data_IF_329477268947
#
_entry.id   IF_329477268947
#
_cell.length_a   1.000
_cell.length_b   1.000
_cell.length_c   1.000
_cell.angle_alpha   90.00
_cell.angle_beta   90.00
_cell.angle_gamma   90.00
#
_symmetry.space_group_name_H-M   'P 1'
#
loop_
_entity.id
_entity.type
_entity.pdbx_description
1 polymer ?
#
# COMPACT_ATOMS: atom_id res chain seq x y z
N UNK A 1 28.76 2.07 -2.90
CA UNK A 1 27.29 1.61 -2.91
C UNK A 1 26.36 2.72 -1.91
N UNK A 2 25.44 2.73 -2.29
CA UNK A 2 24.33 3.68 -1.67
C UNK A 2 24.01 2.99 -0.32
N UNK A 3 24.21 3.47 0.58
CA UNK A 3 23.71 2.92 1.93
C UNK A 3 21.98 2.83 2.31
N UNK A 4 21.21 2.49 2.30
CA UNK A 4 20.19 2.19 3.23
C UNK A 4 19.64 1.49 4.10
N UNK A 5 18.94 1.93 4.99
CA UNK A 5 18.14 1.25 5.60
C UNK A 5 16.72 1.42 5.39
N UNK A 6 15.52 -0.30 5.09
CA UNK A 6 14.77 -0.16 4.57
C UNK A 6 13.63 -0.36 5.72
N UNK A 7 12.34 0.64 5.62
CA UNK A 7 11.22 0.72 6.61
C UNK A 7 10.07 0.12 5.97
N UNK A 8 9.63 -1.20 6.39
CA UNK A 8 8.45 -2.07 5.51
C UNK A 8 7.52 -3.35 6.77
N UNK A 9 6.28 -3.65 6.34
CA UNK A 9 5.68 -4.59 7.34
C UNK A 9 5.16 -5.55 6.82
N UNK A 10 4.22 -4.81 5.59
CA UNK A 10 3.58 -5.97 4.68
C UNK A 10 4.28 -6.33 3.03
N UNK A 11 4.10 -7.69 2.74
CA UNK A 11 4.77 -7.98 1.27
C UNK A 11 5.21 -6.98 0.31
N UNK A 12 3.92 -6.31 0.29
CA UNK A 12 3.70 -4.95 -0.88
C UNK A 12 5.59 -4.66 -1.06
N UNK A 13 6.29 -4.55 0.15
CA UNK A 13 7.95 -4.44 0.08
C UNK A 13 8.83 -5.17 -0.30
N UNK A 14 8.44 -6.01 -0.21
CA UNK A 14 9.40 -7.47 -0.29
C UNK A 14 10.34 -6.97 -1.76
N UNK A 15 9.58 -7.37 -2.90
CA UNK A 15 10.56 -6.93 -3.75
C UNK A 15 11.18 -6.07 -4.10
N UNK A 16 10.89 -4.72 -3.45
CA UNK A 16 12.03 -4.04 -2.94
C UNK A 16 12.93 -4.05 -2.60
N UNK A 17 12.97 -4.41 -1.55
CA UNK A 17 13.99 -5.49 -0.08
C UNK A 17 14.99 -5.66 -0.78
N UNK A 18 14.35 -7.01 -1.62
CA UNK A 18 14.93 -8.24 -2.62
C UNK A 18 16.17 -7.24 -3.33
N UNK A 19 15.08 -6.85 -4.49
CA UNK A 19 15.96 -6.17 -4.86
C UNK A 19 17.41 -5.29 -4.61
N UNK A 20 16.95 -4.47 -3.78
CA UNK A 20 18.29 -3.87 -3.04
C UNK A 20 19.19 -4.76 -2.58
N UNK A 21 18.61 -5.15 -1.67
CA UNK A 21 19.86 -6.28 -1.36
C UNK A 21 20.58 -7.11 -2.14
N UNK A 22 20.04 -7.13 -3.62
CA UNK A 22 20.67 -8.49 -4.41
C UNK A 22 21.78 -7.39 -5.21
N UNK A 23 20.97 -5.90 -5.46
CA UNK A 23 21.84 -5.04 -6.03
C UNK A 23 23.47 -5.16 -5.77
N UNK A 24 24.66 -4.83 -6.35
CA UNK A 24 25.82 -4.21 -6.13
C UNK A 24 25.88 -2.80 -5.91
N UNK A 25 24.86 -2.11 -6.76
CA UNK A 25 24.98 -0.73 -6.48
C UNK A 25 24.26 -0.43 -4.56
N UNK A 26 23.35 -0.90 -3.79
CA UNK A 26 23.03 -1.11 -2.85
C UNK A 26 23.26 -1.50 -1.64
N UNK A 27 23.32 -1.60 -0.15
CA UNK A 27 24.11 -1.94 0.83
C UNK A 27 22.72 -1.65 1.52
N UNK A 28 21.90 -2.30 1.87
CA UNK A 28 21.28 -2.67 2.91
C UNK A 28 21.48 -2.97 4.15
N UNK A 29 21.85 -1.73 4.95
CA UNK A 29 21.86 -1.42 6.96
C UNK A 29 21.48 -2.55 7.13
N UNK A 30 19.90 -2.28 7.58
CA UNK A 30 19.28 -2.90 8.09
C UNK A 30 17.92 -2.76 7.57
N UNK A 31 17.02 -3.37 8.56
CA UNK A 31 15.41 -3.36 8.37
C UNK A 31 14.67 -2.82 9.39
N UNK A 32 13.77 -1.94 9.46
CA UNK A 32 12.70 -1.50 10.50
C UNK A 32 11.31 -2.17 9.93
N UNK A 33 10.75 -2.77 10.63
CA UNK A 33 9.07 -3.18 10.74
C UNK A 33 8.49 -3.02 11.50
N UNK A 34 7.27 -3.51 12.09
CA UNK A 34 6.58 -3.40 13.04
C UNK A 34 6.88 -4.52 13.67
N UNK A 35 6.12 -4.37 15.22
CA UNK A 35 6.67 -5.63 16.02
C UNK A 35 5.61 -6.45 15.21
N UNK A 36 5.95 -8.21 16.51
CA UNK A 36 5.48 -8.66 15.82
C UNK A 36 3.89 -8.95 16.17
N UNK A 37 2.54 -9.45 15.74
CA UNK A 37 1.26 -9.45 16.23
C UNK A 37 0.75 -10.93 15.91
N UNK A 38 -0.27 -10.96 16.78
CA UNK A 38 -0.94 -12.22 16.29
C UNK A 38 -1.67 -12.06 14.58
N UNK A 39 -1.89 -12.68 14.14
CA UNK A 39 -2.43 -12.99 13.00
C UNK A 39 -3.20 -14.54 12.83
N UNK A 40 -4.45 -14.40 11.72
CA UNK A 40 -4.67 -15.61 11.22
C UNK A 40 -6.03 -15.94 12.23
N UNK A 41 -6.29 -16.86 11.46
CA UNK A 41 -6.91 -17.89 12.58
C UNK A 41 -5.95 -18.68 13.42
N UNK A 42 -6.44 -18.51 14.96
CA UNK A 42 -5.82 -19.30 16.02
C UNK A 42 -4.96 -18.20 16.46
N UNK A 43 -4.77 -16.68 15.89
CA UNK A 43 -4.12 -15.65 16.51
C UNK A 43 -2.59 -16.19 17.04
N UNK A 44 -2.02 -16.80 16.23
CA UNK A 44 -0.76 -16.83 16.39
C UNK A 44 0.62 -15.80 16.07
N UNK A 45 1.26 -15.46 16.87
CA UNK A 45 2.37 -14.30 16.73
C UNK A 45 3.09 -15.12 15.35
N UNK A 46 3.17 -14.06 14.68
CA UNK A 46 3.37 -14.41 12.78
C UNK A 46 4.66 -12.81 13.01
N UNK A 47 5.34 -13.24 12.39
CA UNK A 47 6.85 -12.12 11.94
C UNK A 47 6.17 -11.73 10.21
N UNK A 48 6.14 -10.12 9.82
CA UNK A 48 6.15 -9.64 8.91
C UNK A 48 7.02 -10.80 7.52
N UNK A 49 6.55 -10.22 6.55
CA UNK A 49 7.12 -10.79 5.30
C UNK A 49 8.84 -10.24 5.32
N UNK A 50 8.73 -9.28 5.84
CA UNK A 50 10.08 -8.39 5.57
C UNK A 50 10.97 -8.33 6.52
N UNK A 51 10.47 -9.12 7.62
CA UNK A 51 11.85 -9.30 8.78
C UNK A 51 11.91 -10.94 8.43
N UNK A 52 10.59 -11.53 8.18
CA UNK A 52 11.38 -13.46 7.20
C UNK A 52 12.70 -13.02 6.65
N UNK A 53 12.18 -12.23 5.63
CA UNK A 53 13.38 -11.97 4.64
C UNK A 53 14.91 -11.68 5.34
N UNK A 54 14.71 -10.44 5.79
CA UNK A 54 15.64 -9.68 6.44
C UNK A 54 16.57 -10.96 7.38
N UNK A 55 15.70 -11.68 8.71
CA UNK A 55 16.53 -13.03 9.36
C UNK A 55 17.20 -13.70 7.93
N UNK A 56 16.62 -14.30 7.22
CA UNK A 56 16.98 -15.25 6.32
C UNK A 56 18.06 -15.16 5.70
N UNK A 57 18.27 -13.82 5.17
CA UNK A 57 19.42 -13.16 4.90
C UNK A 57 20.86 -12.16 5.65
N UNK A 58 20.35 -12.46 6.76
CA UNK A 58 21.51 -11.98 8.25
C UNK A 58 21.41 -10.66 8.14
N UNK A 59 20.68 -9.81 8.00
CA UNK A 59 19.91 -7.80 7.43
C UNK A 59 19.53 -7.78 9.34
N UNK A 60 20.07 -6.76 9.96
CA UNK A 60 20.00 -6.58 11.12
C UNK A 60 18.25 -5.85 10.96
N UNK A 61 17.73 -6.38 12.50
CA UNK A 61 16.15 -5.78 12.23
C UNK A 61 15.65 -5.33 13.18
N UNK A 62 15.30 -4.19 13.61
CA UNK A 62 14.66 -3.13 14.30
C UNK A 62 13.28 -3.12 14.17
N UNK A 63 12.89 -3.58 15.57
CA UNK A 63 11.07 -3.60 15.60
C UNK A 63 10.55 -2.93 16.97
N UNK A 64 10.78 -0.83 16.77
CA UNK A 64 10.27 -0.42 17.13
C UNK A 64 8.80 -0.46 17.73
N UNK A 65 8.29 -0.59 19.21
CA UNK A 65 6.90 -0.25 18.97
C UNK A 65 6.43 1.14 18.31
N UNK A 66 6.94 2.17 18.59
CA UNK A 66 6.97 3.65 18.17
C UNK A 66 8.54 4.49 17.88
N UNK A 67 8.87 4.35 16.52
CA UNK A 67 10.17 5.31 16.16
C UNK A 67 10.01 6.33 16.74
N UNK A 68 9.32 6.92 16.53
CA UNK A 68 9.23 8.64 17.21
C UNK A 68 9.91 8.28 18.59
N UNK A 69 9.81 7.53 19.48
CA UNK A 69 9.74 7.10 20.99
C UNK A 69 10.74 6.85 21.58
N UNK A 70 11.52 5.81 20.92
CA UNK A 70 12.61 5.38 20.84
C UNK A 70 13.98 5.70 20.31
N UNK A 71 14.51 6.86 21.23
CA UNK A 71 16.00 7.35 21.06
C UNK A 71 16.84 6.38 20.80
N UNK A 72 17.08 5.13 21.80
CA UNK A 72 17.99 4.01 21.75
C UNK A 72 17.67 3.54 20.02
N UNK A 73 16.90 2.90 19.71
CA UNK A 73 16.50 2.85 18.16
C UNK A 73 17.29 3.68 17.40
N UNK A 74 16.60 4.78 17.35
CA UNK A 74 16.99 6.15 16.96
C UNK A 74 18.47 6.22 16.80
N UNK A 75 19.24 6.07 17.63
CA UNK A 75 20.89 6.39 17.76
C UNK A 75 21.25 5.05 17.13
N UNK A 76 20.76 3.55 17.58
CA UNK A 76 21.80 3.07 16.24
C UNK A 76 21.91 2.84 14.85
N UNK A 77 20.12 3.48 14.60
CA UNK A 77 20.49 3.98 13.20
C UNK A 77 20.89 5.01 12.60
N UNK A 78 20.95 6.09 13.69
CA UNK A 78 22.04 7.14 13.06
C UNK A 78 23.83 6.63 13.04
N UNK A 79 24.02 5.53 14.21
CA UNK A 79 25.17 4.74 14.02
C UNK A 79 25.71 4.26 12.53
N UNK A 80 24.84 3.83 11.93
CA UNK A 80 24.83 2.70 10.61
C UNK A 80 24.97 4.19 9.04
N UNK A 81 24.78 5.37 9.73
CA UNK A 81 25.19 6.24 8.49
C UNK A 81 25.01 6.07 7.49
N UNK A 82 23.78 6.14 7.30
CA UNK A 82 22.38 5.63 5.84
C UNK A 82 22.57 6.72 5.29
N UNK A 83 22.48 6.98 3.57
CA UNK A 83 22.47 7.43 2.89
C UNK A 83 21.11 8.27 2.55
N UNK A 84 20.58 6.68 2.77
CA UNK A 84 18.88 6.85 2.69
C UNK A 84 18.00 6.08 3.42
N UNK A 85 16.98 6.49 4.35
CA UNK A 85 15.75 5.70 4.47
C UNK A 85 14.75 5.44 3.46
N UNK A 86 14.53 4.62 3.16
CA UNK A 86 13.68 3.65 2.11
C UNK A 86 12.61 3.14 2.96
N UNK A 87 10.92 3.84 2.75
CA UNK A 87 9.83 3.31 3.46
C UNK A 87 8.49 2.97 2.22
N UNK A 88 8.19 1.87 2.77
CA UNK A 88 7.02 0.74 2.03
C UNK A 88 6.11 0.24 2.67
N UNK A 89 4.81 0.78 2.90
CA UNK A 89 3.82 0.65 3.75
C UNK A 89 4.38 0.09 5.62
N UNK A 90 5.00 1.35 5.84
CA UNK A 90 5.87 0.96 7.30
C UNK A 90 4.68 0.73 8.59
N UNK A 91 3.69 1.94 8.44
CA UNK A 91 2.58 2.29 9.66
C UNK A 91 3.05 2.49 10.28
N UNK A 92 4.38 3.51 10.67
CA UNK A 92 4.43 4.19 11.70
C UNK A 92 4.54 5.84 11.07
N UNK A 93 4.13 6.80 11.98
CA UNK A 93 4.79 8.24 11.42
C UNK A 93 6.33 8.33 12.09
N UNK A 94 7.15 8.92 11.48
CA UNK A 94 8.20 9.37 11.72
C UNK A 94 8.11 10.48 11.96
N UNK A 95 9.01 11.34 13.33
CA UNK A 95 9.33 12.18 13.69
C UNK A 95 10.45 13.22 12.44
N UNK A 96 10.70 14.61 13.25
CA UNK A 96 12.06 15.16 12.26
C UNK A 96 13.40 14.70 12.73
N UNK A 97 13.14 14.37 13.84
CA UNK A 97 14.61 13.77 14.40
C UNK A 97 15.05 12.39 13.38
N UNK A 98 13.80 11.72 13.18
CA UNK A 98 14.00 9.82 12.50
C UNK A 98 14.61 10.79 10.98
N UNK A 99 13.44 11.61 10.27
CA UNK A 99 13.79 11.94 9.14
C UNK A 99 15.14 12.78 8.80
N UNK A 100 15.95 13.34 9.75
CA UNK A 100 17.19 13.85 9.52
C UNK A 100 18.36 12.83 9.46
N UNK A 101 18.33 11.81 9.80
CA UNK A 101 19.16 10.70 10.13
C UNK A 101 19.78 10.32 8.83
N UNK A 102 18.99 10.16 7.84
CA UNK A 102 19.95 9.76 6.38
C UNK A 102 20.60 10.94 5.63
N UNK A 103 21.77 10.89 5.44
CA UNK A 103 22.50 12.04 4.46
C UNK A 103 21.71 12.55 3.02
N UNK A 104 20.95 11.84 2.44
CA UNK A 104 20.13 12.82 1.44
C UNK A 104 18.62 12.79 1.77
N UNK A 105 17.78 11.96 2.20
CA UNK A 105 16.39 11.87 2.45
C UNK A 105 15.77 10.43 3.22
N UNK A 106 14.74 10.42 3.22
CA UNK A 106 13.77 9.59 3.64
C UNK A 106 13.19 9.30 2.09
N UNK A 107 12.99 8.46 1.64
CA UNK A 107 12.49 8.36 0.43
C UNK A 107 10.65 7.75 0.25
N UNK A 108 9.77 7.68 0.29
CA UNK A 108 8.34 6.39 0.49
C UNK A 108 8.25 5.98 -1.05
N UNK A 109 7.88 4.97 -0.93
CA UNK A 109 7.01 4.34 -1.93
C UNK A 109 5.78 4.44 -1.58
N UNK A 110 4.57 5.03 -2.72
CA UNK A 110 3.53 5.69 -2.38
C UNK A 110 2.81 4.84 -3.30
N UNK A 111 1.74 4.07 -2.88
CA UNK A 111 1.00 2.93 -4.17
C UNK A 111 -0.59 4.21 -4.46
N UNK A 112 -0.19 5.36 -5.49
CA UNK A 112 -1.10 6.06 -6.00
C UNK A 112 -0.57 7.39 -6.69
N UNK A 113 -1.25 7.60 -7.88
CA UNK A 113 -0.62 8.58 -8.39
C UNK A 113 -0.74 10.30 -7.38
N UNK A 114 0.12 10.37 -6.48
CA UNK A 114 0.29 11.73 -5.95
C UNK A 114 -0.40 13.13 -6.64
N UNK A 115 -0.84 14.08 -6.45
CA UNK A 115 -1.27 14.35 -5.30
C UNK A 115 -2.66 13.54 -4.49
N UNK A 116 -3.59 12.32 -5.65
CA UNK A 116 -5.13 11.40 -5.16
C UNK A 116 -4.24 10.35 -4.29
N UNK A 117 -5.12 10.13 -3.45
CA UNK A 117 -4.83 9.39 -2.89
C UNK A 117 -3.85 9.12 -1.76
N UNK A 118 -3.81 10.27 -1.01
CA UNK A 118 -2.76 10.44 0.40
C UNK A 118 -3.51 9.29 1.23
N UNK A 119 -2.52 9.08 2.05
CA UNK A 119 -3.16 7.38 3.36
C UNK A 119 -3.31 6.51 2.98
N UNK A 120 -3.72 5.56 3.90
CA UNK A 120 -3.47 4.21 4.13
C UNK A 120 -4.04 3.29 3.13
N UNK A 121 -4.81 3.58 2.59
CA UNK A 121 -5.20 2.62 1.49
C UNK A 121 -5.65 2.56 -0.06
N UNK A 122 -4.40 3.35 -0.44
CA UNK A 122 -4.64 4.34 -1.89
C UNK A 122 -4.86 3.12 -3.05
N UNK A 123 -4.62 1.91 -3.17
CA UNK A 123 -4.88 0.31 -4.07
C UNK A 123 -6.30 0.48 -3.87
N UNK A 124 -6.79 0.11 -2.67
CA UNK A 124 -8.26 0.05 -2.72
C UNK A 124 -9.41 1.40 -3.24
N UNK A 125 -8.71 2.12 -2.23
CA UNK A 125 -9.82 3.31 -2.83
C UNK A 125 -9.69 3.59 -4.52
N UNK A 126 -8.47 3.61 -5.20
CA UNK A 126 -8.50 3.70 -6.37
C UNK A 126 -9.70 2.91 -7.50
N UNK A 127 -9.52 1.84 -6.93
CA UNK A 127 -10.49 0.59 -7.39
C UNK A 127 -11.65 0.95 -7.13
N UNK A 128 -11.98 1.31 -6.00
CA UNK A 128 -13.27 1.52 -5.54
C UNK A 128 -14.59 2.78 -6.19
N UNK A 129 -13.41 3.55 -6.29
CA UNK A 129 -13.82 4.52 -6.71
C UNK A 129 -13.70 4.34 -8.26
N UNK A 130 -13.75 3.87 -8.78
CA UNK A 130 -13.87 2.98 -10.54
C UNK A 130 -12.71 3.94 -11.53
N UNK A 131 -11.45 4.12 -10.70
CA UNK A 131 -10.26 5.21 -11.24
C UNK A 131 -10.09 3.92 -12.63
N UNK A 132 -9.90 4.45 -13.95
CA UNK A 132 -9.38 3.56 -15.13
C UNK A 132 -7.76 3.65 -15.23
N UNK A 133 -7.29 4.49 -14.16
CA UNK A 133 -5.44 4.55 -13.79
C UNK A 133 -5.10 4.68 -12.33
N UNK A 134 -4.09 4.27 -11.81
CA UNK A 134 -3.31 5.08 -10.85
C UNK A 134 -1.89 4.45 -10.90
N UNK A 135 -1.16 4.56 -9.70
CA UNK A 135 0.24 4.00 -10.12
C UNK A 135 1.16 4.40 -8.66
N UNK A 136 2.25 4.69 -8.94
CA UNK A 136 3.48 4.11 -7.98
C UNK A 136 3.70 5.72 -8.04
N UNK A 137 4.44 6.73 -6.71
CA UNK A 137 5.03 7.37 -6.59
C UNK A 137 6.07 6.83 -5.55
N UNK A 138 7.33 7.48 -5.89
CA UNK A 138 8.53 7.98 -4.93
C UNK A 138 8.43 9.00 -4.45
N UNK A 139 8.56 9.58 -3.52
CA UNK A 139 8.81 11.05 -2.80
C UNK A 139 8.99 11.11 -1.76
N UNK A 140 9.94 12.20 -0.96
CA UNK A 140 10.53 12.59 0.13
C UNK A 140 9.41 12.33 0.91
N UNK A 141 9.62 12.07 2.14
CA UNK A 141 9.09 12.16 3.36
C UNK A 141 8.97 13.18 4.66
N UNK A 142 8.19 13.80 4.98
CA UNK A 142 7.68 14.97 5.18
C UNK A 142 6.79 14.54 6.62
N UNK A 143 7.02 15.24 7.89
CA UNK A 143 5.98 15.44 8.68
C UNK A 143 4.70 15.43 8.07
N UNK A 144 3.88 16.03 7.13
CA UNK A 144 2.69 15.95 6.49
C UNK A 144 2.65 14.33 6.21
N UNK A 145 1.36 13.73 6.08
CA UNK A 145 0.48 12.61 5.30
C UNK A 145 1.05 12.90 3.68
N UNK A 146 1.69 12.05 3.50
CA UNK A 146 1.74 11.82 1.92
C UNK A 146 2.25 13.00 1.21
N UNK A 147 2.52 14.28 2.04
CA UNK A 147 2.66 16.00 0.79
C UNK A 147 3.80 16.10 0.77
N UNK A 148 4.41 15.06 1.43
CA UNK A 148 6.14 15.92 0.35
C UNK A 148 6.38 15.56 -0.89
N UNK A 149 7.27 16.44 -1.54
CA UNK A 149 7.68 16.62 -3.03
C UNK A 149 7.99 14.62 -3.85
N UNK A 150 7.30 14.74 -4.71
CA UNK A 150 7.23 13.86 -5.97
C UNK A 150 8.86 13.93 -6.30
N UNK A 151 9.74 12.88 -6.57
CA UNK A 151 10.66 12.11 -7.32
C UNK A 151 10.48 11.63 -8.90
N UNK A 152 9.45 10.68 -8.54
CA UNK A 152 9.07 9.80 -10.03
C UNK A 152 7.92 9.39 -10.00
N UNK A 153 7.16 9.18 -10.90
CA UNK A 153 5.82 8.28 -10.87
C UNK A 153 5.78 7.44 -12.08
N UNK A 154 4.94 6.06 -11.99
CA UNK A 154 4.88 5.27 -12.61
C UNK A 154 3.49 4.86 -12.73
N UNK A 155 2.72 5.00 -13.67
CA UNK A 155 1.25 4.96 -14.27
C UNK A 155 1.05 3.38 -14.51
N UNK A 156 -0.07 3.23 -13.54
CA UNK A 156 -0.65 1.68 -14.06
C UNK A 156 -1.84 1.97 -14.17
N UNK A 157 -2.76 1.14 -15.44
CA UNK A 157 -4.14 0.89 -15.82
C UNK A 157 -4.77 0.04 -14.89
N UNK A 158 -6.20 0.38 -14.84
CA UNK A 158 -7.26 -0.84 -13.74
C UNK A 158 -8.17 -1.05 -14.62
N UNK A 159 -7.68 -2.13 -15.59
CA UNK A 159 -9.06 -2.79 -16.07
C UNK A 159 -10.06 -3.40 -15.22
N UNK A 160 -11.37 -3.57 -15.90
CA UNK A 160 -12.15 -3.38 -15.29
C UNK A 160 -12.79 -4.55 -14.63
N UNK A 161 -11.80 -5.93 -14.08
CA UNK A 161 -11.94 -6.39 -13.63
C UNK A 161 -10.61 -6.96 -13.01
N UNK A 162 -9.80 -5.93 -12.55
CA UNK A 162 -8.50 -6.13 -12.15
C UNK A 162 -8.99 -6.00 -10.51
N UNK A 163 -8.52 -7.04 -9.55
CA UNK A 163 -8.97 -6.79 -8.13
C UNK A 163 -7.46 -5.89 -7.42
N UNK A 164 -7.78 -5.58 -5.92
CA UNK A 164 -7.32 -5.09 -5.26
C UNK A 164 -5.81 -5.66 -5.14
N UNK A 165 -5.86 -7.10 -5.23
CA UNK A 165 -5.02 -8.05 -4.73
C UNK A 165 -3.64 -8.12 -5.82
N UNK A 166 -4.56 -7.98 -7.50
CA UNK A 166 -3.93 -8.03 -8.69
C UNK A 166 -2.97 -6.54 -8.76
N UNK A 167 -3.59 -5.39 -8.47
CA UNK A 167 -3.12 -4.08 -8.20
C UNK A 167 -1.80 -3.77 -7.44
N UNK A 168 -2.18 -4.93 -6.48
CA UNK A 168 -0.82 -4.66 -5.20
C UNK A 168 0.40 -5.68 -5.98
N UNK A 169 -0.03 -6.51 -6.41
CA UNK A 169 1.10 -7.47 -7.39
C UNK A 169 1.72 -6.47 -8.30
N UNK A 170 1.26 -6.06 -8.67
CA UNK A 170 1.89 -5.41 -9.96
C UNK A 170 2.21 -3.85 -9.68
N UNK A 171 1.83 -3.46 -8.47
CA UNK A 171 2.56 -2.16 -7.47
C UNK A 171 3.81 -3.14 -7.34
N UNK A 172 3.61 -4.31 -6.50
CA UNK A 172 4.75 -4.67 -5.93
C UNK A 172 6.05 -5.00 -7.11
N UNK A 173 5.65 -5.58 -8.15
CA UNK A 173 6.82 -5.84 -9.05
C UNK A 173 7.02 -4.82 -10.16
N UNK A 174 7.09 -3.51 -9.63
CA UNK A 174 7.16 -2.36 -10.94
C UNK A 174 7.98 -0.92 -9.33
N UNK A 175 7.85 -1.54 -8.78
CA UNK A 175 8.34 -0.84 -7.02
C UNK A 175 9.93 -0.61 -7.36
N UNK A 176 10.84 -1.84 -7.88
CA UNK A 176 12.09 -2.00 -7.37
C UNK A 176 12.95 -1.29 -8.22
N UNK A 177 12.07 -1.21 -9.52
CA UNK A 177 12.78 -0.46 -10.54
C UNK A 177 12.41 1.31 -10.90
N UNK A 178 11.23 1.39 -9.60
CA UNK A 178 11.21 3.16 -9.52
C UNK A 178 12.28 3.43 -8.62
N UNK A 179 12.05 2.74 -7.18
CA UNK A 179 13.08 3.10 -6.48
C UNK A 179 14.60 2.92 -6.99
N UNK A 180 14.96 2.27 -7.37
CA UNK A 180 16.44 2.34 -7.92
C UNK A 180 16.41 3.36 -8.51
N UNK A 181 15.72 3.47 -9.70
CA UNK A 181 16.21 5.19 -10.90
C UNK A 181 15.87 6.47 -9.77
N UNK A 182 15.00 6.25 -9.09
CA UNK A 182 14.44 7.17 -7.72
C UNK A 182 15.99 7.90 -7.07
N UNK A 183 16.95 6.68 -6.17
CA UNK A 183 17.96 6.61 -5.69
C UNK A 183 19.18 7.00 -6.11
N UNK A 184 19.43 6.52 -7.17
CA UNK A 184 20.37 6.67 -8.21
C UNK A 184 20.38 8.37 -8.72
N UNK A 185 19.21 8.61 -9.04
CA UNK A 185 18.95 9.94 -9.81
C UNK A 185 18.80 11.40 -8.66
N UNK A 186 18.44 10.79 -7.53
CA UNK A 186 19.12 11.78 -6.52
C UNK A 186 20.23 11.93 -5.68
N UNK A 187 21.15 11.13 -5.84
CA UNK A 187 22.47 11.01 -5.55
C UNK A 187 23.07 11.89 -6.76
N UNK A 188 23.10 11.70 -7.90
CA UNK A 188 23.47 12.14 -9.38
C UNK A 188 23.27 13.58 -9.74
N UNK A 189 22.44 13.86 -8.94
CA UNK A 189 21.17 15.33 -9.38
C UNK A 189 20.27 15.22 -10.75
N UNK A 190 20.40 14.11 -11.52
CA UNK A 190 19.44 13.75 -12.25
C UNK A 190 18.11 13.89 -11.87
N UNK A 191 17.58 13.48 -10.82
CA UNK A 191 16.12 14.22 -10.43
C UNK A 191 16.00 15.39 -9.97
N UNK A 192 15.19 15.73 -9.93
CA UNK A 192 14.74 17.16 -9.11
C UNK A 192 13.33 16.50 -8.75
N UNK A 193 13.11 16.54 -7.26
CA UNK A 193 11.62 16.08 -6.59
C UNK A 193 10.58 17.60 -7.01
N UNK A 194 9.63 17.20 -7.19
CA UNK A 194 8.74 18.58 -7.63
C UNK A 194 7.50 18.57 -6.79
N UNK A 195 7.14 19.80 -5.93
CA UNK A 195 6.28 20.12 -4.96
C UNK A 195 5.00 19.64 -5.49
N UNK A 196 4.13 18.33 -4.65
CA UNK A 196 2.73 17.99 -5.12
C UNK A 196 2.07 19.36 -5.68
N UNK A 197 1.27 19.46 -6.07
CA UNK A 197 -0.23 20.46 -6.56
C UNK A 197 -0.97 20.13 -5.63
N UNK A 198 -1.78 21.56 -4.84
CA UNK A 198 -3.15 21.75 -4.60
C UNK A 198 -4.31 21.11 -5.07
N UNK A 199 -4.37 20.92 -5.88
CA UNK A 199 -5.41 20.39 -7.02
C UNK A 199 -5.64 18.86 -7.45
N UNK A 200 -6.44 18.35 -7.13
CA UNK A 200 -6.58 16.61 -6.98
C UNK A 200 -6.08 15.88 -5.91
N UNK A 201 -6.34 16.83 -4.53
CA UNK A 201 -5.94 16.67 -3.94
C UNK A 201 -7.54 15.46 -3.28
N UNK A 202 -6.69 14.09 -2.62
CA UNK A 202 -7.70 13.34 -2.38
C UNK A 202 -6.91 12.66 -1.12
N UNK A 203 -7.65 11.75 -0.17
CA UNK A 203 -7.68 11.05 1.13
C UNK A 203 -8.21 9.74 0.96
N UNK A 204 -6.94 8.73 0.99
CA UNK A 204 -6.88 7.67 1.10
C UNK A 204 -7.12 6.89 2.77
N UNK A 205 -8.56 7.07 2.97
CA UNK A 205 -8.56 6.71 4.75
C UNK A 205 -8.85 5.59 4.35
N UNK A 206 -8.66 4.75 6.12
CA UNK A 206 -8.49 3.68 6.41
C UNK A 206 -10.11 2.84 6.31
N UNK A 207 -10.02 1.76 5.28
CA UNK A 207 -11.15 1.23 5.24
C UNK A 207 -11.79 0.81 6.62
N UNK A 208 -13.23 1.53 6.56
CA UNK A 208 -13.95 1.03 7.81
C UNK A 208 -14.91 -0.10 7.38
N UNK A 209 -15.24 -1.09 8.62
CA UNK A 209 -16.40 -2.23 8.39
C UNK A 209 -17.53 -2.17 7.33
N UNK A 210 -18.08 -1.03 8.23
CA UNK A 210 -19.35 0.04 7.56
C UNK A 210 -19.13 -0.22 6.04
N UNK A 211 -18.33 0.52 5.25
CA UNK A 211 -17.73 0.82 4.09
C UNK A 211 -17.63 -0.66 3.29
N UNK A 212 -17.72 -2.14 3.95
CA UNK A 212 -17.45 -3.42 3.33
C UNK A 212 -18.90 -4.24 3.37
N UNK A 213 -20.25 -3.33 3.86
CA UNK A 213 -21.23 -3.38 3.64
C UNK A 213 -21.83 -3.02 2.39
N UNK A 214 -22.81 -4.04 1.52
CA UNK A 214 -22.82 -3.61 0.12
C UNK A 214 -24.81 -2.70 0.15
N UNK A 215 -24.62 -2.01 -0.56
CA UNK A 215 -25.49 -1.02 -0.79
C UNK A 215 -26.37 -0.85 -2.11
N UNK A 216 -26.93 -1.52 -2.02
CA UNK A 216 -28.12 -2.49 -3.19
C UNK A 216 -28.66 -1.13 -4.12
N UNK A 217 -28.76 0.08 -3.51
CA UNK A 217 -28.94 1.19 -3.85
C UNK A 217 -28.61 1.98 -5.07
N UNK A 218 -27.26 1.31 -4.71
CA UNK A 218 -26.01 1.44 -5.85
C UNK A 218 -26.06 0.85 -6.86
N UNK A 219 -24.78 1.53 -8.15
CA UNK A 219 -25.22 1.21 -9.30
C UNK A 219 -24.37 -0.16 -9.42
N UNK A 220 -24.34 -0.70 -10.19
CA UNK A 220 -23.99 -2.62 -10.62
C UNK A 220 -22.08 -2.25 -10.80
N UNK A 221 -22.05 -1.14 -11.42
CA UNK A 221 -20.56 -0.89 -11.26
C UNK A 221 -19.69 -0.53 -9.97
N UNK A 222 -20.59 0.31 -9.44
CA UNK A 222 -19.83 0.69 -8.08
C UNK A 222 -19.76 -0.63 -7.04
N UNK A 223 -21.11 -1.23 -7.38
CA UNK A 223 -20.95 -2.39 -6.23
C UNK A 223 -20.27 -3.50 -6.52
N UNK A 224 -19.88 -3.53 -8.13
CA UNK A 224 -18.61 -4.79 -8.56
C UNK A 224 -17.27 -3.89 -7.75
N UNK A 225 -17.04 -2.44 -8.14
CA UNK A 225 -16.19 -1.47 -7.67
C UNK A 225 -15.61 -2.24 -6.38
N UNK A 226 -16.48 -1.84 -5.45
CA UNK A 226 -16.68 -2.62 -3.80
C UNK A 226 -15.92 -3.94 -4.00
N UNK A 227 -16.51 -4.66 -4.64
CA UNK A 227 -16.34 -5.98 -4.54
C UNK A 227 -14.86 -6.31 -4.33
N UNK A 228 -14.13 -5.98 -5.94
CA UNK A 228 -13.22 -5.95 -6.25
C UNK A 228 -12.25 -5.32 -5.57
N UNK A 229 -12.35 -4.11 -5.54
CA UNK A 229 -11.63 -3.16 -4.44
C UNK A 229 -11.18 -3.72 -2.91
N UNK A 230 -12.01 -4.38 -2.07
CA UNK A 230 -11.44 -5.37 -1.24
C UNK A 230 -11.55 -6.89 -1.17
N UNK A 231 -11.15 -7.53 -2.36
CA UNK A 231 -11.41 -8.66 -2.65
C UNK A 231 -10.49 -9.56 -1.74
N UNK A 232 -11.36 -10.45 -0.94
CA UNK A 232 -10.43 -11.81 -0.06
C UNK A 232 -10.53 -10.98 1.36
N UNK A 233 -10.16 -9.87 1.37
CA UNK A 233 -10.32 -9.28 2.96
C UNK A 233 -10.03 -7.54 2.98
N UNK A 234 -11.11 -7.15 3.51
CA UNK A 234 -12.10 -7.93 4.61
C UNK A 234 -13.35 -8.68 4.13
N UNK A 235 -13.26 -8.49 2.44
CA UNK A 235 -14.42 -8.76 1.60
C UNK A 235 -15.39 -8.17 1.77
N UNK A 236 -16.73 -7.80 0.54
CA UNK A 236 -17.98 -7.07 0.96
C UNK A 236 -18.80 -8.43 1.16
N UNK A 237 -19.45 -7.39 1.48
CA UNK A 237 -20.78 -8.17 2.55
C UNK A 237 -22.58 -7.50 2.46
N UNK A 238 -23.43 -8.60 2.61
CA UNK A 238 -24.36 -8.16 2.81
C UNK A 238 -25.15 -9.09 3.47
N UNK A 239 -26.59 -8.32 4.40
CA UNK A 239 -27.23 -9.40 5.11
C UNK A 239 -28.52 -9.76 4.31
N UNK A 240 -28.52 -11.48 5.01
CA UNK A 240 -29.80 -11.70 4.01
C UNK A 240 -30.42 -12.74 5.32
N UNK A 241 -31.77 -12.50 5.71
CA UNK A 241 -32.56 -13.17 6.79
C UNK A 241 -31.79 -12.93 8.17
N UNK A 242 -31.05 -11.74 8.33
CA UNK A 242 -30.42 -12.10 9.39
C UNK A 242 -28.80 -12.56 9.81
N UNK A 243 -28.80 -13.01 8.32
CA UNK A 243 -27.00 -13.88 8.10
C UNK A 243 -26.39 -12.75 7.05
N UNK A 244 -25.13 -12.79 7.43
CA UNK A 244 -24.07 -12.39 6.99
C UNK A 244 -23.70 -12.92 5.68
N UNK A 245 -23.80 -12.71 4.73
CA UNK A 245 -23.46 -13.17 3.23
C UNK A 245 -22.29 -12.46 2.71
N UNK A 246 -21.09 -13.26 2.63
CA UNK A 246 -20.19 -12.76 1.96
C UNK A 246 -19.83 -12.81 0.50
N UNK A 247 -19.75 -11.46 -0.35
CA UNK A 247 -19.49 -11.76 -1.40
C UNK A 247 -18.17 -11.35 -2.23
N UNK A 248 -17.27 -12.14 -2.73
CA UNK A 248 -16.16 -12.45 -3.37
C UNK A 248 -16.31 -11.84 -5.11
N UNK A 249 -16.55 -12.16 -5.93
CA UNK A 249 -16.69 -12.35 -6.73
C UNK A 249 -18.25 -11.48 -7.68
N UNK A 250 -18.32 -10.65 -8.44
CA UNK A 250 -19.34 -10.23 -9.12
C UNK A 250 -18.96 -9.74 -10.50
N UNK A 251 -20.05 -9.80 -11.42
CA UNK A 251 -20.05 -9.84 -12.71
C UNK A 251 -21.33 -8.17 -13.14
N UNK A 252 -21.00 -7.35 -13.89
CA UNK A 252 -22.09 -6.47 -14.01
C UNK A 252 -22.84 -7.23 -15.38
N UNK A 253 -24.36 -6.94 -15.15
CA UNK A 253 -25.44 -7.81 -16.45
C UNK A 253 -25.63 -6.24 -16.16
N UNK A 254 -26.08 -6.00 -18.06
CA UNK A 254 -27.11 -5.12 -18.17
C UNK A 254 -28.73 -5.73 -18.34
N UNK A 255 -29.32 -5.83 -17.39
CA UNK A 255 -30.36 -6.45 -17.39
C UNK A 255 -31.50 -5.03 -16.48
N UNK A 256 -32.76 -4.92 -17.04
CA UNK A 256 -33.19 -4.43 -15.84
C UNK A 256 -34.03 -4.84 -14.69
N UNK A 257 -33.74 -4.71 -13.15
CA UNK A 257 -34.60 -5.33 -12.30
C UNK A 257 -34.43 -4.50 -11.14
N UNK A 258 -35.75 -5.30 -9.97
CA UNK A 258 -36.15 -4.34 -8.82
C UNK A 258 -34.96 -4.51 -8.24
N UNK A 259 -34.25 -2.99 -7.75
CA UNK A 259 -33.41 -3.19 -6.78
C UNK A 259 -33.25 -3.88 -4.94
N UNK A 260 -32.13 -4.24 -4.88
CA UNK A 260 -32.54 -5.29 -3.87
C UNK A 260 -33.32 -6.57 -3.87
N UNK A 261 -33.12 -6.67 -5.45
CA UNK A 261 -34.39 -7.82 -5.11
C UNK A 261 -33.53 -9.11 -6.18
N UNK A 262 -33.61 -10.35 -5.39
CA UNK A 262 -33.11 -11.46 -6.64
C UNK A 262 -33.90 -11.82 -7.59
N UNK A 263 -33.16 -11.56 -8.64
CA UNK A 263 -33.80 -11.86 -10.36
C UNK A 263 -33.96 -13.20 -10.59
N UNK A 264 -32.56 -13.75 -10.15
CA UNK A 264 -32.39 -15.14 -10.62
C UNK A 264 -31.24 -15.80 -9.91
N UNK A 265 -31.80 -17.07 -9.47
CA UNK A 265 -30.90 -17.83 -8.55
C UNK A 265 -30.62 -19.47 -9.28
N UNK A 266 -29.36 -19.69 -9.70
CA UNK A 266 -28.96 -20.58 -10.82
C UNK A 266 -27.28 -21.33 -9.91
N UNK A 267 -27.12 -22.19 -10.58
CA UNK A 267 -25.76 -23.13 -10.05
C UNK A 267 -24.83 -22.08 -10.25
N UNK A 268 -24.92 -21.15 -11.51
CA UNK A 268 -23.32 -20.54 -11.47
C UNK A 268 -23.55 -19.28 -10.67
N UNK A 269 -24.62 -18.94 -10.14
CA UNK A 269 -24.28 -17.46 -9.02
C UNK A 269 -25.76 -17.27 -8.99
N UNK A 270 -26.12 -15.87 -8.45
CA UNK A 270 -27.50 -15.34 -8.11
C UNK A 270 -27.35 -14.05 -8.91
N UNK A 271 -28.42 -13.67 -9.39
CA UNK A 271 -28.43 -12.28 -9.70
C UNK A 271 -29.26 -11.16 -9.25
N UNK A 272 -28.95 -9.98 -8.60
CA UNK A 272 -29.47 -9.08 -8.08
C UNK A 272 -29.52 -7.88 -8.62
N UNK A 273 -30.40 -7.10 -8.48
CA UNK A 273 -31.25 -5.95 -8.89
C UNK A 273 -30.25 -5.16 -8.37
N UNK A 274 -30.15 -3.83 -8.75
CA UNK A 274 -28.89 -2.62 -8.36
C UNK A 274 -29.87 -1.48 -8.69
N UNK A 275 -29.02 -0.34 -7.93
CA UNK A 275 -29.56 1.13 -8.28
C UNK A 275 -29.11 1.59 -9.69
#
# INVERSE_FOLDING_TARGET
>A
MINIVFFGTPAIGLKSLEYLHNSDKFNVLAVVTQPDKPAGRGHKITMSPIKQYALANNIPVFQPKSIRKEPEIQNELKKLNPDFFVTFAFGQILSQDVLDIPKFATINLHASLLPKYRGANPIQRAIINGDKETGICTMITELGLDCGDVCLREVIKIPDDMTCVDLFNEISEKSPVLLEKTLIGLVDKTITPQKQSEDGVCMANKLTKEETQIDWTKSAEDIHNLVRGIYKSPSAYFIHNGKIIKVLETKVIKEDGDCAKFIKVSKDGVEIGCG
#
